data_IF_913861179680
#
_entry.id   IF_913861179680
#
_cell.length_a   1.000
_cell.length_b   1.000
_cell.length_c   1.000
_cell.angle_alpha   90.00
_cell.angle_beta   90.00
_cell.angle_gamma   90.00
#
_symmetry.space_group_name_H-M   'P 1'
#
loop_
_entity.id
_entity.type
_entity.pdbx_description
1 polymer ?
#
# COMPACT_ATOMS: atom_id res chain seq x y z
N UNK A 1 -36.84 9.51 -8.43
CA UNK A 1 -35.96 10.32 -7.51
C UNK A 1 -34.72 9.84 -6.53
N UNK A 2 -33.46 9.03 -6.93
CA UNK A 2 -33.02 8.26 -6.30
C UNK A 2 -31.50 9.65 -5.48
N UNK A 3 -31.64 9.73 -4.41
CA UNK A 3 -30.72 10.31 -3.54
C UNK A 3 -29.36 9.99 -3.67
N UNK A 4 -28.28 10.93 -3.81
CA UNK A 4 -27.71 10.75 -3.33
C UNK A 4 -25.67 11.33 -4.92
N UNK A 5 -26.16 12.16 -5.39
CA UNK A 5 -24.72 12.71 -5.56
C UNK A 5 -23.96 13.13 -4.33
N UNK A 6 -22.50 13.28 -4.17
CA UNK A 6 -21.34 14.19 -3.55
C UNK A 6 -20.86 12.98 -2.44
N UNK A 7 -20.53 11.54 -3.00
CA UNK A 7 -19.05 11.47 -2.56
C UNK A 7 -18.37 10.50 -3.50
N UNK A 8 -17.72 11.02 -4.48
CA UNK A 8 -17.09 11.11 -5.56
C UNK A 8 -15.82 9.81 -5.37
N UNK A 9 -16.10 8.67 -5.69
CA UNK A 9 -15.26 7.98 -6.17
C UNK A 9 -14.31 7.20 -5.52
N UNK A 10 -14.84 5.93 -4.82
CA UNK A 10 -13.84 4.73 -4.72
C UNK A 10 -12.95 4.88 -6.11
N UNK A 11 -11.06 4.37 -6.01
CA UNK A 11 -10.90 4.46 -7.28
C UNK A 11 -11.23 3.56 -7.72
N UNK A 12 -11.25 3.57 -9.14
CA UNK A 12 -12.43 1.78 -9.99
C UNK A 12 -11.95 0.66 -9.48
N UNK A 13 -12.76 0.31 -8.92
CA UNK A 13 -13.01 -1.56 -7.96
C UNK A 13 -11.57 -2.10 -9.04
N UNK A 14 -10.30 -1.90 -8.51
CA UNK A 14 -9.10 -2.30 -8.95
C UNK A 14 -8.95 -3.62 -8.95
N UNK A 15 -9.42 -4.57 -10.04
CA UNK A 15 -9.43 -6.29 -9.08
C UNK A 15 -8.52 -6.72 -9.20
N UNK A 16 -7.10 -5.66 -8.60
CA UNK A 16 -5.38 -6.20 -8.95
C UNK A 16 -5.08 -5.86 -7.29
N UNK A 17 -4.20 -5.61 -7.22
CA UNK A 17 -3.51 -5.81 -5.22
C UNK A 17 -3.41 -4.35 -5.73
N UNK A 18 -3.59 -3.84 -4.14
CA UNK A 18 -3.27 -2.32 -3.54
C UNK A 18 -1.88 -2.58 -3.63
N UNK A 19 -1.24 -3.21 -2.92
CA UNK A 19 0.56 -2.75 -2.59
C UNK A 19 0.97 -4.36 -3.55
N UNK A 20 1.84 -4.34 -3.92
CA UNK A 20 3.14 -5.39 -4.26
C UNK A 20 4.55 -5.33 -3.63
N UNK A 21 4.35 -6.23 -3.05
CA UNK A 21 5.60 -6.39 -1.62
C UNK A 21 7.04 -6.70 -2.67
N UNK A 22 7.56 -6.05 -2.85
CA UNK A 22 9.07 -6.23 -3.29
C UNK A 22 9.94 -6.31 -1.84
N UNK A 23 10.78 -7.43 -1.56
CA UNK A 23 11.84 -8.10 -1.19
C UNK A 23 13.57 -8.04 -2.11
N UNK A 24 14.27 -7.46 -0.87
CA UNK A 24 15.66 -7.76 -1.44
C UNK A 24 16.41 -7.99 -0.47
N UNK A 25 16.91 -9.43 -1.26
CA UNK A 25 17.85 -10.38 -0.23
C UNK A 25 17.14 -10.85 0.90
N UNK A 26 16.14 -10.85 1.32
CA UNK A 26 15.27 -11.87 2.27
C UNK A 26 14.75 -13.19 1.93
N UNK A 27 14.46 -14.19 2.89
CA UNK A 27 13.94 -15.45 2.40
C UNK A 27 13.17 -15.44 2.17
N UNK A 28 12.30 -16.49 1.27
CA UNK A 28 10.70 -16.07 1.12
C UNK A 28 9.80 -16.21 2.21
N UNK A 29 10.23 -16.98 2.98
CA UNK A 29 9.66 -16.98 4.28
C UNK A 29 9.53 -15.64 5.71
N UNK A 30 10.52 -14.93 5.02
CA UNK A 30 10.04 -13.55 5.99
C UNK A 30 9.33 -12.64 4.90
N UNK A 31 9.33 -12.70 3.97
CA UNK A 31 8.65 -12.35 2.71
C UNK A 31 6.92 -12.46 3.16
N UNK A 32 6.93 -13.83 3.22
CA UNK A 32 5.15 -14.28 3.32
C UNK A 32 4.61 -13.62 4.78
N UNK A 33 5.65 -13.94 5.41
CA UNK A 33 5.54 -13.29 6.87
C UNK A 33 4.82 -12.05 7.04
N UNK A 34 4.95 -11.22 6.27
CA UNK A 34 5.13 -9.58 6.04
C UNK A 34 4.04 -9.39 5.45
N UNK A 35 3.87 -9.97 4.18
CA UNK A 35 2.74 -10.31 3.66
C UNK A 35 1.67 -10.56 4.21
N UNK A 36 1.87 -11.72 5.04
CA UNK A 36 0.34 -12.21 5.80
C UNK A 36 0.00 -10.94 6.69
N UNK A 37 1.10 -10.17 7.52
CA UNK A 37 0.60 -9.13 8.37
C UNK A 37 -0.25 -8.01 7.74
N UNK A 38 0.43 -7.23 6.13
CA UNK A 38 -0.38 -6.54 5.95
C UNK A 38 -1.98 -7.12 5.45
N UNK A 39 -1.73 -8.61 4.44
CA UNK A 39 -3.28 -8.99 4.56
C UNK A 39 -4.43 -9.27 5.83
N UNK A 40 -3.77 -9.14 7.07
CA UNK A 40 -4.24 -9.25 8.25
C UNK A 40 -5.11 -7.52 8.60
N UNK A 41 -4.26 -6.93 8.04
CA UNK A 41 -4.72 -5.42 7.87
C UNK A 41 -6.21 -5.33 7.23
N UNK A 42 -6.57 -6.16 6.42
CA UNK A 42 -7.83 -5.91 5.22
C UNK A 42 -7.05 -5.52 4.14
N UNK A 43 -5.38 -5.49 3.89
CA UNK A 43 -4.92 -5.21 2.55
C UNK A 43 -5.11 -6.02 1.32
N UNK A 44 -4.80 -6.07 -0.06
CA UNK A 44 -5.07 -6.82 -0.72
C UNK A 44 -3.23 -6.63 -1.41
N UNK A 45 -2.48 -7.61 -0.95
CA UNK A 45 -0.55 -7.47 -1.24
C UNK A 45 -0.26 -8.68 -2.07
N UNK A 46 0.10 -8.19 -3.04
CA UNK A 46 0.97 -9.30 -4.27
C UNK A 46 2.16 -9.82 -3.84
N UNK A 47 2.77 -10.60 -4.00
CA UNK A 47 4.07 -10.57 -3.58
C UNK A 47 5.07 -10.83 -5.10
N UNK A 48 5.99 -10.42 -5.00
CA UNK A 48 6.70 -10.58 -6.42
C UNK A 48 7.48 -12.48 -6.57
N UNK A 49 7.30 -12.69 -7.46
CA UNK A 49 7.62 -14.30 -7.28
C UNK A 49 9.05 -14.42 -7.39
N UNK A 50 9.67 -13.62 -8.45
CA UNK A 50 11.11 -13.92 -8.40
C UNK A 50 11.98 -13.09 -7.55
N UNK A 51 12.62 -14.25 -7.31
CA UNK A 51 14.06 -13.09 -6.96
C UNK A 51 15.07 -12.43 -7.92
N UNK A 52 14.26 -10.78 -7.96
CA UNK A 52 14.90 -9.84 -9.32
C UNK A 52 15.40 -8.53 -8.70
N UNK A 53 16.20 -7.62 -8.74
CA UNK A 53 16.64 -6.70 -8.39
C UNK A 53 15.48 -5.49 -8.38
N UNK A 54 15.18 -4.35 -7.38
CA UNK A 54 13.64 -3.84 -6.83
C UNK A 54 13.33 -3.02 -8.48
N UNK A 55 14.70 -2.60 -8.81
CA UNK A 55 13.67 -1.82 -10.53
C UNK A 55 12.60 -2.48 -11.48
N UNK A 56 12.96 -4.18 -11.38
CA UNK A 56 12.21 -4.80 -12.12
C UNK A 56 11.00 -5.00 -11.23
N UNK A 57 11.12 -5.21 -9.77
CA UNK A 57 9.97 -5.79 -9.04
C UNK A 57 8.69 -3.92 -9.22
N UNK A 58 9.77 -2.95 -8.86
CA UNK A 58 8.66 -2.06 -9.15
C UNK A 58 8.22 -1.78 -10.52
N UNK A 59 8.56 -1.75 -11.89
CA UNK A 59 7.91 -2.12 -13.30
C UNK A 59 7.25 -3.46 -13.01
N UNK A 60 7.13 -4.30 -12.47
CA UNK A 60 6.22 -5.05 -12.20
C UNK A 60 5.05 -4.85 -12.02
N UNK A 61 4.92 -3.66 -10.32
CA UNK A 61 3.83 -3.24 -9.97
C UNK A 61 3.14 -2.10 -10.69
N UNK A 62 3.72 -1.58 -11.57
CA UNK A 62 3.50 -0.06 -12.42
C UNK A 62 2.64 -1.31 -13.71
N UNK A 63 3.18 -2.57 -14.33
CA UNK A 63 3.08 -3.09 -15.19
C UNK A 63 0.80 -2.92 -15.33
N UNK A 64 0.99 -3.02 -16.63
CA UNK A 64 -1.12 -2.94 -17.19
C UNK A 64 -1.24 -3.69 -16.60
N UNK A 65 -1.08 -5.41 -16.31
CA UNK A 65 -1.18 -6.65 -15.56
C UNK A 65 -1.66 -6.67 -14.11
N UNK A 66 -0.90 -5.49 -13.06
CA UNK A 66 -0.84 -5.56 -11.85
C UNK A 66 -1.56 -4.28 -11.56
N UNK A 67 -0.97 -3.47 -12.21
CA UNK A 67 -1.45 -1.84 -11.93
C UNK A 67 -1.69 -1.34 -10.76
N UNK A 68 -0.69 -1.77 -9.55
CA UNK A 68 -0.72 -1.49 -7.91
C UNK A 68 -0.66 0.06 -7.40
N UNK A 69 -1.52 0.65 -6.96
CA UNK A 69 -0.86 1.63 -6.51
C UNK A 69 0.24 1.83 -5.79
N UNK A 70 0.57 1.40 -4.83
CA UNK A 70 2.04 1.17 -4.36
C UNK A 70 2.69 0.14 -4.02
N UNK A 71 4.51 0.24 -4.28
CA UNK A 71 4.90 -1.11 -3.87
C UNK A 71 5.69 -0.61 -2.56
N UNK A 72 5.43 -2.19 -1.35
CA UNK A 72 6.20 -1.70 -0.23
C UNK A 72 7.44 -2.52 0.00
N UNK A 73 8.51 -2.03 -0.21
CA UNK A 73 9.82 -2.03 -0.24
C UNK A 73 10.23 -2.87 1.19
N UNK A 74 10.92 -4.12 1.33
CA UNK A 74 11.14 -4.41 2.37
C UNK A 74 13.14 -5.19 2.23
N UNK A 75 13.64 -4.43 3.05
CA UNK A 75 14.98 -5.57 3.23
C UNK A 75 15.09 -5.99 4.54
N UNK A 76 16.24 -6.46 4.73
CA UNK A 76 16.76 -6.91 6.35
C UNK A 76 16.66 -5.83 7.19
N UNK A 77 17.12 -4.85 6.91
CA UNK A 77 17.48 -3.40 8.19
C UNK A 77 15.46 -2.70 8.42
N UNK A 78 14.27 -2.99 7.18
CA UNK A 78 13.49 -2.79 7.68
C UNK A 78 12.82 -3.98 8.06
N UNK A 79 12.87 -4.68 7.91
CA UNK A 79 12.62 -6.00 8.72
C UNK A 79 12.76 -6.24 10.33
N UNK A 80 14.46 -6.03 10.94
CA UNK A 80 14.74 -5.98 11.54
C UNK A 80 14.21 -4.60 12.47
N UNK A 81 13.47 -3.34 11.96
CA UNK A 81 13.17 -2.37 12.69
C UNK A 81 11.71 -3.02 12.79
N UNK A 82 11.07 -3.78 12.05
CA UNK A 82 10.07 -3.71 11.71
C UNK A 82 8.98 -2.87 11.30
N UNK A 83 9.43 -2.04 10.04
CA UNK A 83 9.51 -1.51 9.54
C UNK A 83 9.16 -2.03 7.89
N UNK A 84 8.30 -0.80 6.77
CA UNK A 84 8.46 -1.54 5.60
C UNK A 84 8.30 -0.02 4.72
N UNK A 85 8.88 0.39 4.07
CA UNK A 85 9.27 1.70 2.76
C UNK A 85 8.04 1.35 1.82
N UNK A 86 6.87 2.06 1.93
CA UNK A 86 5.66 2.46 0.52
C UNK A 86 5.88 3.18 -0.35
N UNK A 87 6.08 2.90 -1.52
CA UNK A 87 6.46 4.07 -2.83
C UNK A 87 5.00 4.00 -3.31
N UNK A 88 4.76 5.13 -3.98
CA UNK A 88 3.30 5.52 -4.51
C UNK A 88 3.46 5.40 -5.95
N UNK A 89 3.35 4.64 -6.44
CA UNK A 89 4.13 4.50 -8.24
C UNK A 89 3.73 5.49 -9.09
N UNK A 90 2.80 6.31 -8.82
CA UNK A 90 2.20 7.45 -9.32
C UNK A 90 2.63 8.64 -9.31
N UNK A 91 2.89 9.15 -7.92
CA UNK A 91 3.91 10.35 -7.59
C UNK A 91 5.57 9.80 -7.56
N UNK A 92 5.45 9.05 -7.22
CA UNK A 92 7.01 8.33 -6.63
C UNK A 92 7.66 8.95 -5.34
N UNK A 93 6.76 9.25 -4.74
CA UNK A 93 6.86 9.60 -3.35
C UNK A 93 7.01 8.17 -2.94
N UNK A 94 7.77 7.97 -1.33
CA UNK A 94 8.34 7.15 -0.55
C UNK A 94 8.20 7.48 0.53
N UNK A 95 7.70 6.40 1.55
CA UNK A 95 7.71 7.11 3.17
C UNK A 95 8.28 5.51 3.77
N UNK A 96 8.91 5.61 4.86
CA UNK A 96 9.29 4.40 5.44
C UNK A 96 8.26 4.84 6.57
N UNK A 97 7.47 3.73 7.06
CA UNK A 97 6.52 3.37 8.09
C UNK A 97 6.46 2.01 8.71
N UNK A 98 6.27 1.68 9.69
CA UNK A 98 6.01 0.67 10.89
C UNK A 98 4.37 0.07 10.10
N UNK A 99 5.04 -1.44 9.78
CA UNK A 99 4.20 -2.68 9.18
C UNK A 99 2.53 -2.30 9.83
N UNK A 100 2.94 -2.43 10.94
CA UNK A 100 1.42 -2.20 11.23
C UNK A 100 0.21 -0.72 11.23
N UNK A 101 0.86 -0.05 10.84
CA UNK A 101 0.46 1.53 10.21
C UNK A 101 0.21 1.63 8.71
N UNK A 102 0.70 0.56 7.89
CA UNK A 102 0.68 0.17 6.40
C UNK A 102 -0.82 0.18 6.01
N UNK A 103 -1.81 -0.10 6.74
CA UNK A 103 -2.99 -0.01 6.36
C UNK A 103 -3.31 1.56 6.30
N UNK A 104 -3.22 2.33 7.39
CA UNK A 104 -4.02 3.34 7.86
C UNK A 104 -3.11 4.31 6.66
N UNK A 105 -2.09 4.36 6.68
CA UNK A 105 -1.29 5.49 5.57
C UNK A 105 -1.10 4.90 4.35
N UNK A 106 -1.35 3.77 4.00
CA UNK A 106 -2.07 3.64 2.00
C UNK A 106 -2.92 4.74 1.92
N UNK A 107 -3.77 4.72 2.94
CA UNK A 107 -5.01 5.34 2.34
C UNK A 107 -4.48 7.06 2.14
N UNK A 108 -3.78 7.84 3.19
CA UNK A 108 -2.97 8.81 3.48
C UNK A 108 -2.46 8.90 2.38
N UNK A 109 -1.36 8.13 1.75
CA UNK A 109 -0.43 7.84 0.86
C UNK A 109 -0.96 8.17 -0.92
N UNK A 110 -2.05 7.86 -0.83
CA UNK A 110 -2.86 7.71 -2.29
C UNK A 110 -3.96 8.29 -2.23
N UNK A 111 -4.88 9.04 -0.46
CA UNK A 111 -5.86 10.37 -0.90
C UNK A 111 -4.63 11.34 -0.38
N UNK A 112 -4.36 12.60 -1.16
CA UNK A 112 -3.88 13.79 -0.73
C UNK A 112 -5.01 14.22 0.11
N UNK A 113 -4.46 14.59 1.15
CA UNK A 113 -5.43 14.93 2.22
C UNK A 113 -6.83 15.76 2.09
N UNK A 114 -7.77 14.94 1.96
CA UNK A 114 -9.28 15.48 2.07
C UNK A 114 -9.12 15.99 3.50
N UNK A 115 -9.29 17.58 3.84
CA UNK A 115 -9.39 18.03 5.05
C UNK A 115 -11.06 17.40 5.39
N UNK A 116 -11.34 16.21 6.21
CA UNK A 116 -12.71 15.75 6.53
C UNK A 116 -12.53 16.88 7.76
N UNK A 117 -13.25 18.23 7.03
CA UNK A 117 -14.16 19.28 8.32
C UNK A 117 -13.91 18.42 9.00
N UNK A 118 -13.81 19.18 10.46
CA UNK A 118 -14.14 18.35 11.68
C UNK A 118 -15.45 19.76 12.03
N UNK A 119 -16.83 19.04 11.41
CA UNK A 119 -17.97 19.37 12.57
C UNK A 119 -18.11 18.45 13.47
N UNK A 120 -17.50 19.42 14.72
CA UNK A 120 -17.36 19.48 16.35
C UNK A 120 -18.70 19.34 16.23
N UNK A 121 -19.88 18.97 16.80
CA UNK A 121 -20.46 19.07 17.66
C UNK A 121 -21.05 17.96 18.94
N UNK A 122 -20.46 17.71 19.43
CA UNK A 122 -20.69 18.41 21.19
C UNK A 122 -21.90 18.74 21.27
N UNK A 123 -22.47 17.64 21.95
CA UNK A 123 -23.77 18.07 23.30
C UNK A 123 -25.13 19.07 22.61
N UNK A 124 -25.90 18.41 22.50
CA UNK A 124 -27.14 18.74 24.14
C UNK A 124 -27.80 17.25 24.11
#
# INVERSE_FOLDING_TARGET
>A
LLVRDERGMYPPLQAGPQIVLCSMGLPAEKVFSVAEALRAQGLRVEIYPEPAKLGKQLQYADSPGVKAPCAAIIGEDELAQGTITLKALESGAQETIPVEEVAKNLDALLEKPSPTDLDQESGK
#
